data_IF_394418862596
#
_entry.id   IF_394418862596
#
_cell.length_a   1.000
_cell.length_b   1.000
_cell.length_c   1.000
_cell.angle_alpha   90.00
_cell.angle_beta   90.00
_cell.angle_gamma   90.00
#
_symmetry.space_group_name_H-M   'P 1'
#
loop_
_entity.id
_entity.type
_entity.pdbx_description
1 polymer ?
#
# COMPACT_ATOMS: atom_id res chain seq x y z
N UNK A 1 64.48 6.03 -9.01
CA UNK A 1 63.66 5.89 -9.86
C UNK A 1 62.24 4.65 -9.63
N UNK A 2 61.66 4.57 -8.89
CA UNK A 2 60.80 3.87 -8.65
C UNK A 2 59.64 4.49 -7.85
N UNK A 3 58.79 4.95 -8.36
CA UNK A 3 57.33 5.69 -7.42
C UNK A 3 56.74 4.33 -8.11
N UNK A 4 56.45 3.18 -7.38
CA UNK A 4 55.32 2.34 -7.87
C UNK A 4 54.45 2.62 -6.44
N UNK A 5 53.11 3.19 -7.13
CA UNK A 5 51.88 3.58 -6.29
C UNK A 5 50.62 3.87 -7.13
N UNK A 6 50.22 2.37 -7.42
CA UNK A 6 48.59 2.38 -7.49
C UNK A 6 49.08 0.54 -7.47
N UNK A 7 47.54 -0.04 -7.02
CA UNK A 7 46.15 0.76 -6.98
C UNK A 7 45.51 1.25 -6.08
N UNK A 8 44.85 1.80 -6.32
CA UNK A 8 43.29 1.77 -5.49
C UNK A 8 42.43 1.55 -6.32
N UNK A 9 42.12 -0.04 -6.09
CA UNK A 9 40.97 -0.59 -6.52
C UNK A 9 39.80 -0.69 -6.33
N UNK A 10 39.62 -0.89 -4.97
CA UNK A 10 38.13 -1.18 -3.88
C UNK A 10 37.18 -0.29 -4.35
N UNK A 11 37.23 1.25 -4.22
CA UNK A 11 36.63 2.19 -4.57
C UNK A 11 35.84 1.90 -6.04
N UNK A 12 36.86 2.69 -7.09
CA UNK A 12 36.64 2.26 -8.37
C UNK A 12 35.57 1.18 -8.42
N UNK A 13 35.94 -0.52 -7.92
CA UNK A 13 34.82 -1.52 -8.25
C UNK A 13 33.95 -1.69 -7.47
N UNK A 14 33.43 -0.65 -6.08
CA UNK A 14 32.02 -0.45 -5.79
C UNK A 14 31.39 0.61 -6.79
N UNK A 15 31.99 1.79 -7.15
CA UNK A 15 31.37 2.47 -7.71
C UNK A 15 30.81 1.62 -9.17
N UNK A 16 31.76 0.95 -9.96
CA UNK A 16 31.41 0.12 -11.35
C UNK A 16 29.86 -1.29 -10.73
N UNK A 17 30.12 -1.48 -9.72
CA UNK A 17 28.97 -2.68 -9.18
C UNK A 17 28.15 -1.93 -8.75
N UNK A 18 27.77 -0.86 -8.19
CA UNK A 18 27.01 -0.14 -7.91
C UNK A 18 25.82 0.83 -9.06
N UNK A 19 27.15 0.95 -10.11
CA UNK A 19 26.22 1.75 -11.62
C UNK A 19 26.04 0.21 -11.92
N UNK A 20 26.57 -0.51 -11.53
CA UNK A 20 25.97 -1.81 -12.42
C UNK A 20 24.00 -2.33 -12.61
N UNK A 21 24.27 -2.25 -10.88
CA UNK A 21 22.67 -1.98 -10.03
C UNK A 21 22.05 -1.26 -10.60
N UNK A 22 22.54 -0.03 -11.05
CA UNK A 22 21.70 1.18 -11.28
C UNK A 22 20.94 0.88 -12.60
N UNK A 23 22.02 0.04 -13.77
CA UNK A 23 21.27 -0.18 -14.95
C UNK A 23 20.17 -1.26 -15.08
N UNK A 24 20.12 -2.47 -13.94
CA UNK A 24 19.28 -3.32 -13.90
C UNK A 24 18.35 -2.27 -13.54
N UNK A 25 17.66 -1.72 -12.77
CA UNK A 25 16.60 -1.30 -12.78
C UNK A 25 15.83 -0.27 -13.66
N UNK A 26 16.96 0.15 -14.57
CA UNK A 26 16.25 1.13 -15.86
C UNK A 26 16.11 0.38 -16.58
N UNK A 27 16.27 -1.03 -16.93
CA UNK A 27 16.62 -1.33 -18.77
C UNK A 27 15.38 -3.02 -18.23
N UNK A 28 14.76 -2.95 -16.95
CA UNK A 28 13.94 -3.81 -17.16
C UNK A 28 12.83 -3.82 -17.77
N UNK A 29 12.03 -4.27 -19.05
CA UNK A 29 10.90 -3.79 -19.41
C UNK A 29 9.81 -4.11 -18.94
N UNK A 30 8.81 -2.57 -18.59
CA UNK A 30 7.42 -2.89 -18.30
C UNK A 30 6.78 -3.95 -19.07
N UNK A 31 6.40 -4.59 -18.48
CA UNK A 31 5.23 -6.31 -19.29
C UNK A 31 4.04 -5.21 -19.86
N UNK A 32 4.01 -5.15 -20.77
CA UNK A 32 2.35 -5.07 -21.65
C UNK A 32 1.82 -6.55 -21.05
N UNK A 33 0.45 -6.76 -20.81
CA UNK A 33 -0.54 -7.71 -20.16
C UNK A 33 -0.42 -8.14 -21.87
N UNK A 34 -0.14 -9.15 -22.00
CA UNK A 34 -0.47 -10.24 -23.17
C UNK A 34 -1.81 -11.05 -23.08
N UNK A 35 -2.44 -10.97 -23.90
CA UNK A 35 -4.34 -11.66 -24.21
C UNK A 35 -3.42 -13.14 -23.50
N UNK A 36 -3.79 -14.28 -22.42
CA UNK A 36 -3.32 -15.10 -22.39
C UNK A 36 -4.69 -16.01 -22.67
N UNK A 37 -3.95 -16.91 -23.37
CA UNK A 37 -4.56 -18.28 -23.97
C UNK A 37 -4.77 -19.03 -22.83
N UNK A 38 -5.83 -19.59 -22.41
CA UNK A 38 -6.24 -20.56 -21.75
C UNK A 38 -5.35 -22.38 -22.03
N UNK A 39 -4.56 -22.34 -21.32
CA UNK A 39 -3.45 -23.70 -21.80
C UNK A 39 -3.73 -24.00 -19.73
N UNK A 40 -4.34 -25.24 -20.00
CA UNK A 40 -3.98 -26.01 -18.76
C UNK A 40 -3.06 -26.38 -18.25
N UNK A 41 -2.63 -25.98 -17.00
CA UNK A 41 -0.73 -26.54 -16.68
C UNK A 41 -0.88 -27.54 -16.25
N UNK A 42 0.16 -28.45 -16.76
CA UNK A 42 0.40 -29.74 -16.34
C UNK A 42 0.72 -29.84 -14.36
N UNK A 43 0.33 -30.73 -13.44
CA UNK A 43 0.77 -31.13 -12.22
C UNK A 43 2.50 -30.53 -11.64
N UNK A 44 3.26 -31.69 -12.73
CA UNK A 44 4.52 -31.23 -12.64
C UNK A 44 4.50 -29.46 -12.80
N UNK A 45 4.13 -28.87 -13.70
CA UNK A 45 4.65 -27.36 -13.99
C UNK A 45 3.72 -26.36 -12.60
N UNK A 46 2.94 -27.38 -11.73
CA UNK A 46 2.10 -26.62 -10.40
C UNK A 46 3.40 -26.33 -9.76
N UNK A 47 4.20 -27.97 -9.63
CA UNK A 47 5.14 -28.26 -8.51
C UNK A 47 6.10 -27.48 -8.40
N UNK A 48 6.55 -27.42 -9.69
CA UNK A 48 7.81 -26.75 -9.74
C UNK A 48 7.99 -25.40 -9.54
N UNK A 49 6.18 -24.49 -9.89
CA UNK A 49 5.97 -22.89 -9.45
C UNK A 49 6.40 -23.38 -8.08
N UNK A 50 5.74 -23.81 -7.55
CA UNK A 50 5.70 -24.20 -5.76
C UNK A 50 6.85 -24.31 -5.27
N UNK A 51 7.69 -24.92 -5.85
CA UNK A 51 9.09 -25.36 -5.19
C UNK A 51 10.16 -23.89 -5.73
N UNK A 52 9.65 -23.47 -6.63
CA UNK A 52 10.75 -22.05 -6.97
C UNK A 52 9.92 -21.34 -5.98
N UNK A 53 8.92 -20.11 -5.84
CA UNK A 53 7.99 -20.11 -5.38
C UNK A 53 8.84 -20.02 -3.45
N UNK A 54 8.67 -21.14 -3.25
CA UNK A 54 9.51 -21.93 -1.82
C UNK A 54 10.78 -21.62 -1.32
N UNK A 55 11.63 -21.13 -2.45
CA UNK A 55 12.69 -20.63 -2.34
C UNK A 55 12.88 -19.90 -2.75
N UNK A 56 12.31 -19.08 -3.66
CA UNK A 56 11.99 -17.43 -3.36
C UNK A 56 11.95 -17.09 -1.74
N UNK A 57 10.81 -17.14 -1.17
CA UNK A 57 10.19 -16.87 0.21
C UNK A 57 11.68 -17.34 1.38
N UNK A 58 11.98 -18.59 1.52
CA UNK A 58 12.52 -19.03 2.31
C UNK A 58 14.67 -18.98 2.37
N UNK A 59 14.96 -18.76 1.19
CA UNK A 59 16.07 -18.71 0.38
C UNK A 59 16.55 -17.41 0.16
N UNK A 60 16.13 -16.46 -1.40
CA UNK A 60 16.43 -15.61 -1.72
C UNK A 60 16.03 -14.28 -0.92
N UNK A 61 14.44 -14.32 -0.59
CA UNK A 61 14.11 -12.89 0.00
C UNK A 61 15.16 -12.54 1.30
N UNK A 62 15.42 -13.92 2.47
CA UNK A 62 16.08 -13.68 3.17
C UNK A 62 17.71 -13.43 3.23
N UNK A 63 17.90 -13.74 2.02
CA UNK A 63 19.63 -13.36 1.62
C UNK A 63 19.38 -12.25 1.05
N UNK A 64 18.69 -11.75 0.46
CA UNK A 64 18.49 -9.99 -0.24
C UNK A 64 18.54 -9.58 1.07
N UNK A 65 17.23 -9.32 2.36
CA UNK A 65 17.45 -8.36 3.29
C UNK A 65 18.90 -8.67 4.26
N UNK A 66 19.36 -9.89 4.39
CA UNK A 66 20.52 -9.85 4.97
C UNK A 66 21.59 -9.14 4.12
N UNK A 67 22.07 -8.95 3.06
CA UNK A 67 23.16 -8.34 2.24
C UNK A 67 22.41 -6.41 1.84
N UNK A 68 21.37 -6.43 1.93
CA UNK A 68 20.73 -4.71 2.09
C UNK A 68 21.12 -4.22 3.47
N UNK A 69 21.03 -5.45 4.64
CA UNK A 69 21.62 -5.19 5.91
C UNK A 69 23.17 -4.75 6.10
N UNK A 70 23.66 -6.12 5.24
CA UNK A 70 25.41 -5.85 5.25
C UNK A 70 25.77 -4.59 4.75
N UNK A 71 25.10 -4.12 3.52
CA UNK A 71 25.49 -3.25 2.36
C UNK A 71 25.48 -1.84 3.53
N UNK A 72 24.38 -1.53 4.22
CA UNK A 72 24.07 -0.28 4.93
C UNK A 72 25.13 -0.39 5.98
N UNK A 73 25.65 -1.69 7.22
CA UNK A 73 26.47 -1.51 7.83
C UNK A 73 27.44 -0.87 7.55
N UNK A 74 28.12 -1.20 6.20
CA UNK A 74 29.47 -1.21 5.97
C UNK A 74 29.39 0.49 5.22
N UNK A 75 28.36 0.65 5.01
CA UNK A 75 28.25 2.31 4.53
C UNK A 75 27.84 3.61 5.77
N UNK A 76 27.36 2.96 6.56
CA UNK A 76 26.78 4.11 7.60
C UNK A 76 27.79 4.38 9.01
N UNK A 77 28.85 4.36 8.68
CA UNK A 77 30.00 4.68 9.78
C UNK A 77 30.63 6.03 9.27
N UNK A 78 30.60 7.13 10.16
CA UNK A 78 30.72 8.35 10.36
C UNK A 78 32.23 9.04 9.79
N UNK A 79 32.65 10.50 9.77
CA UNK A 79 33.38 11.07 9.65
C UNK A 79 34.91 9.29 9.35
N UNK A 80 35.42 9.83 8.28
CA UNK A 80 36.82 8.66 7.83
C UNK A 80 38.09 9.80 8.87
N UNK A 81 37.89 9.24 10.13
CA UNK A 81 38.73 9.54 11.19
C UNK A 81 39.71 8.48 11.49
N UNK A 82 39.70 7.19 10.93
CA UNK A 82 39.75 6.04 11.16
C UNK A 82 40.95 5.52 10.82
N UNK A 83 41.61 4.60 10.83
CA UNK A 83 42.61 4.28 10.34
C UNK A 83 42.78 3.79 8.97
N UNK A 84 43.26 3.74 8.03
CA UNK A 84 43.11 3.16 6.72
C UNK A 84 42.71 2.26 5.94
N UNK A 85 43.27 1.07 7.23
CA UNK A 85 43.10 -0.30 7.29
C UNK A 85 41.45 -0.47 7.37
N UNK A 86 41.01 0.12 8.33
CA UNK A 86 39.82 0.02 8.26
C UNK A 86 38.13 0.38 7.19
N UNK A 87 38.81 1.73 6.89
CA UNK A 87 38.29 2.25 5.63
C UNK A 87 38.33 1.20 4.92
N UNK A 88 39.27 0.70 4.50
CA UNK A 88 39.73 -0.26 3.26
C UNK A 88 38.73 -1.59 3.56
N UNK A 89 39.14 -2.28 4.48
CA UNK A 89 38.02 -3.07 4.94
C UNK A 89 36.80 -2.69 4.49
N UNK A 90 36.14 -1.53 5.05
CA UNK A 90 34.80 -1.14 4.82
C UNK A 90 34.38 -0.98 3.52
N UNK A 91 35.02 -0.37 2.51
CA UNK A 91 34.79 -0.26 1.19
C UNK A 91 34.94 -2.01 0.36
N UNK A 92 36.00 -2.60 0.93
CA UNK A 92 35.66 -3.93 0.38
C UNK A 92 34.49 -4.68 0.64
N UNK A 93 33.86 -5.11 1.52
CA UNK A 93 32.56 -5.64 2.82
C UNK A 93 31.66 -4.89 1.54
N UNK A 94 31.81 -3.42 1.56
CA UNK A 94 30.45 -2.94 1.12
C UNK A 94 30.53 -3.72 -0.74
N UNK A 95 31.50 -3.45 -1.24
CA UNK A 95 31.70 -3.85 -2.68
C UNK A 95 31.30 -5.67 -2.83
N UNK A 96 31.67 -6.39 -1.70
CA UNK A 96 31.06 -7.99 -2.09
C UNK A 96 29.72 -7.96 -1.29
N UNK A 97 29.07 -6.93 -0.64
CA UNK A 97 27.65 -6.48 -0.62
C UNK A 97 26.58 -6.59 -2.07
N UNK A 98 27.09 -5.47 -2.40
CA UNK A 98 27.07 -4.86 -3.95
C UNK A 98 26.75 -6.15 -4.63
N UNK A 99 27.93 -6.57 -5.33
CA UNK A 99 27.96 -8.05 -5.93
C UNK A 99 27.40 -8.98 -5.73
N UNK A 100 27.02 -9.27 -4.31
CA UNK A 100 26.18 -10.17 -4.12
C UNK A 100 24.43 -10.10 -3.84
N UNK A 101 24.89 -8.68 -3.83
CA UNK A 101 23.08 -8.11 -3.93
C UNK A 101 22.44 -8.15 -5.81
N UNK A 102 22.95 -7.92 -6.51
CA UNK A 102 22.76 -8.26 -8.33
C UNK A 102 23.14 -9.29 -8.16
N UNK A 103 23.44 -10.61 -7.60
CA UNK A 103 23.47 -11.64 -8.01
C UNK A 103 22.46 -11.99 -7.83
N UNK A 104 21.49 -11.89 -6.55
CA UNK A 104 20.22 -12.32 -6.04
C UNK A 104 19.09 -11.58 -6.02
N UNK A 105 19.29 -10.32 -6.83
CA UNK A 105 17.85 -9.72 -7.35
C UNK A 105 17.84 -10.87 -9.08
N UNK A 106 19.10 -10.86 -9.79
CA UNK A 106 18.99 -11.75 -11.02
C UNK A 106 18.05 -12.79 -10.61
N UNK A 107 18.71 -13.60 -9.72
CA UNK A 107 17.75 -14.98 -9.02
C UNK A 107 16.63 -14.73 -9.05
N UNK A 108 16.02 -13.86 -7.95
CA UNK A 108 14.36 -13.43 -7.83
C UNK A 108 13.50 -13.10 -9.32
N UNK A 109 14.41 -12.38 -10.28
CA UNK A 109 13.97 -11.98 -11.14
C UNK A 109 13.07 -12.56 -12.53
N UNK A 110 14.55 -13.88 -12.22
CA UNK A 110 14.56 -15.01 -13.43
C UNK A 110 13.36 -16.05 -12.63
N UNK A 111 13.22 -16.15 -11.03
CA UNK A 111 12.01 -17.16 -10.52
C UNK A 111 11.04 -16.20 -10.80
N UNK A 112 10.87 -14.96 -10.61
CA UNK A 112 9.41 -14.38 -10.78
C UNK A 112 8.96 -14.21 -12.54
N UNK A 113 10.25 -14.25 -13.31
CA UNK A 113 9.56 -14.10 -14.49
C UNK A 113 9.22 -15.90 -15.47
N UNK A 114 9.83 -16.78 -14.27
CA UNK A 114 9.41 -18.26 -14.89
C UNK A 114 7.47 -18.54 -14.31
N UNK A 115 7.44 -17.97 -12.99
CA UNK A 115 6.47 -18.01 -12.59
C UNK A 115 5.26 -17.01 -13.12
N UNK A 116 5.49 -15.87 -13.57
CA UNK A 116 4.67 -15.00 -14.26
C UNK A 116 4.61 -15.54 -15.62
N UNK A 117 4.72 -16.99 -16.01
CA UNK A 117 4.42 -17.76 -16.92
C UNK A 117 3.96 -18.62 -17.37
N UNK A 118 3.52 -18.99 -16.44
CA UNK A 118 2.17 -19.79 -16.11
C UNK A 118 0.92 -19.95 -16.04
N UNK A 119 0.10 -20.34 -17.25
CA UNK A 119 -1.15 -19.63 -17.43
C UNK A 119 -1.70 -20.08 -15.93
N UNK A 120 -2.89 -18.98 -15.50
CA UNK A 120 -3.79 -18.97 -14.44
C UNK A 120 -4.95 -19.97 -14.26
N UNK A 121 -4.91 -21.29 -14.39
CA UNK A 121 -5.99 -22.03 -14.58
C UNK A 121 -7.02 -22.63 -13.42
N UNK A 122 -8.22 -22.25 -13.94
CA UNK A 122 -9.42 -22.25 -12.67
C UNK A 122 -9.81 -23.38 -12.31
N UNK A 123 -8.96 -24.71 -12.89
CA UNK A 123 -9.76 -26.24 -12.86
C UNK A 123 -8.95 -27.06 -12.21
N UNK A 124 -7.60 -26.71 -11.29
CA UNK A 124 -6.71 -27.46 -10.94
C UNK A 124 -6.37 -27.25 -9.08
N UNK A 125 -7.62 -26.16 -8.39
CA UNK A 125 -6.86 -25.69 -7.11
C UNK A 125 -5.84 -25.10 -7.15
N UNK A 126 -5.75 -24.12 -7.84
CA UNK A 126 -5.07 -22.80 -6.99
C UNK A 126 -5.98 -21.48 -6.76
N UNK A 127 -6.12 -22.60 -4.84
CA UNK A 127 -7.03 -22.16 -4.35
C UNK A 127 -5.87 -21.24 -3.44
N UNK A 128 -5.87 -20.62 -4.41
CA UNK A 128 -4.96 -19.08 -3.99
C UNK A 128 -3.24 -18.61 -2.77
N UNK A 129 -3.02 -17.26 -3.23
CA UNK A 129 -1.38 -17.36 -2.96
C UNK A 129 -0.76 -17.46 -4.59
N UNK A 130 -0.30 -15.95 -4.43
CA UNK A 130 1.24 -15.78 -5.37
C UNK A 130 1.45 -16.12 -7.08
N UNK A 131 0.24 -15.28 -7.64
CA UNK A 131 1.49 -14.71 -9.32
C UNK A 131 0.86 -13.54 -9.12
N UNK A 132 0.25 -12.87 -9.13
CA UNK A 132 0.18 -11.17 -9.56
C UNK A 132 0.50 -10.22 -8.33
N UNK A 133 0.10 -10.23 -7.17
CA UNK A 133 0.16 -9.55 -5.70
C UNK A 133 1.96 -9.90 -5.42
N UNK A 134 2.42 -10.92 -5.69
CA UNK A 134 3.46 -10.96 -5.12
C UNK A 134 4.34 -10.67 -6.09
N UNK A 135 4.21 -10.58 -7.22
CA UNK A 135 4.71 -9.86 -8.46
C UNK A 135 4.83 -8.46 -8.84
N UNK A 136 3.50 -7.76 -8.21
CA UNK A 136 3.29 -6.60 -7.76
C UNK A 136 3.75 -5.75 -6.93
N UNK A 137 3.82 -6.80 -5.86
CA UNK A 137 4.27 -6.30 -4.07
C UNK A 137 6.19 -5.99 -4.87
N UNK A 138 7.06 -6.81 -5.11
CA UNK A 138 8.17 -7.25 -5.81
C UNK A 138 8.04 -5.89 -6.53
N UNK A 139 7.56 -5.90 -7.70
CA UNK A 139 7.91 -4.38 -8.67
C UNK A 139 7.72 -3.52 -7.72
N UNK A 140 6.48 -3.36 -6.77
CA UNK A 140 6.27 -2.09 -6.02
C UNK A 140 7.48 -1.59 -5.26
N UNK A 141 7.96 -2.54 -4.55
CA UNK A 141 8.53 -2.17 -3.58
C UNK A 141 10.35 -2.57 -3.37
N UNK A 142 10.46 -3.34 -4.06
CA UNK A 142 11.58 -4.10 -4.35
C UNK A 142 12.61 -3.37 -5.81
N UNK A 143 11.89 -3.72 -6.39
CA UNK A 143 12.47 -3.45 -7.51
C UNK A 143 12.30 -1.90 -8.02
N UNK A 144 11.52 -1.24 -7.55
CA UNK A 144 11.56 -0.08 -8.10
C UNK A 144 12.86 1.15 -7.35
N UNK A 145 12.30 0.81 -5.64
CA UNK A 145 13.42 1.35 -4.99
C UNK A 145 14.83 0.90 -4.77
N UNK A 146 15.03 -0.22 -5.21
CA UNK A 146 16.60 -0.58 -5.03
C UNK A 146 17.92 0.56 -5.84
N UNK A 147 16.93 0.25 -7.45
CA UNK A 147 17.84 1.07 -8.21
C UNK A 147 18.41 2.20 -8.24
N UNK A 148 16.83 2.99 -7.70
CA UNK A 148 16.55 4.15 -7.66
C UNK A 148 17.54 4.83 -6.80
N UNK A 149 17.77 4.07 -5.07
CA UNK A 149 18.20 4.06 -4.09
C UNK A 149 20.19 3.88 -4.24
N UNK A 150 20.29 3.39 -5.45
CA UNK A 150 21.71 2.95 -5.70
C UNK A 150 22.07 3.94 -6.92
N UNK A 151 21.34 4.99 -7.67
CA UNK A 151 21.51 5.89 -8.68
C UNK A 151 21.48 7.20 -7.73
N UNK A 152 21.39 7.30 -6.71
CA UNK A 152 21.88 8.79 -5.50
C UNK A 152 22.72 8.31 -4.21
N UNK A 153 23.62 7.18 -4.25
CA UNK A 153 24.85 7.11 -4.13
C UNK A 153 25.86 7.88 -4.46
N UNK A 154 25.91 9.06 -4.35
CA UNK A 154 26.96 10.07 -4.31
C UNK A 154 27.71 9.96 -2.91
N UNK A 155 29.07 9.50 -2.40
CA UNK A 155 29.53 8.79 -1.03
C UNK A 155 30.07 9.93 -0.71
N UNK A 156 29.72 11.33 -1.27
CA UNK A 156 30.04 12.71 -0.27
C UNK A 156 28.42 12.98 -0.19
N UNK A 157 28.29 13.05 1.89
CA UNK A 157 27.58 14.01 1.73
C UNK A 157 26.46 13.17 3.31
N UNK A 158 26.70 14.01 4.38
CA UNK A 158 26.08 13.00 5.47
C UNK A 158 24.69 12.90 5.43
N UNK A 159 23.78 14.07 4.69
CA UNK A 159 22.39 13.87 4.54
C UNK A 159 22.08 12.45 3.76
N UNK A 160 23.01 11.97 2.68
CA UNK A 160 22.60 10.96 2.03
C UNK A 160 22.32 9.71 3.26
N UNK A 161 23.41 9.84 4.03
CA UNK A 161 23.36 8.45 4.43
C UNK A 161 22.16 8.41 5.66
N UNK A 162 21.28 9.58 6.05
CA UNK A 162 20.40 9.44 6.54
C UNK A 162 19.12 8.63 5.56
N UNK A 163 19.17 9.07 4.20
CA UNK A 163 18.30 8.86 3.30
C UNK A 163 18.74 6.97 2.72
N UNK A 164 19.34 7.25 3.37
CA UNK A 164 20.17 5.44 2.49
C UNK A 164 19.66 4.43 4.07
N UNK A 165 20.16 5.04 5.32
CA UNK A 165 19.16 4.47 6.11
C UNK A 165 17.83 4.15 6.00
N UNK A 166 17.10 5.50 6.35
CA UNK A 166 15.58 4.96 5.75
C UNK A 166 15.10 4.65 4.88
N UNK A 167 15.81 4.25 3.36
CA UNK A 167 15.27 3.54 2.25
C UNK A 167 15.31 2.23 2.61
N UNK A 168 16.71 1.24 2.98
CA UNK A 168 16.88 0.56 3.35
C UNK A 168 15.90 -0.32 5.02
N UNK A 169 15.50 0.45 5.71
CA UNK A 169 14.99 0.17 6.44
C UNK A 169 13.18 -0.11 5.73
N UNK A 170 13.10 0.75 4.73
CA UNK A 170 11.87 0.62 4.08
C UNK A 170 11.67 -0.98 3.60
N UNK A 171 12.78 -1.08 2.55
CA UNK A 171 12.74 -2.28 1.65
C UNK A 171 12.85 -3.45 2.48
N UNK A 172 13.54 -3.37 3.97
CA UNK A 172 13.93 -4.28 4.53
C UNK A 172 12.24 -5.01 5.30
N UNK A 173 11.70 -3.75 5.87
CA UNK A 173 9.79 -3.52 6.27
C UNK A 173 9.34 -4.21 4.29
N UNK A 174 9.61 -4.26 3.35
CA UNK A 174 8.80 -4.45 2.25
C UNK A 174 9.15 -6.36 2.47
N UNK A 175 10.07 -6.57 2.11
CA UNK A 175 10.65 -7.66 2.12
C UNK A 175 10.19 -8.29 2.98
N UNK A 176 10.15 -8.15 4.40
CA UNK A 176 9.21 -8.85 5.66
C UNK A 176 7.75 -9.17 5.36
N UNK A 177 7.61 -7.77 4.68
CA UNK A 177 5.79 -7.72 4.54
C UNK A 177 5.50 -8.96 3.22
N UNK A 178 6.43 -9.27 2.37
CA UNK A 178 6.29 -10.12 1.52
C UNK A 178 6.06 -11.61 1.97
N UNK A 179 7.61 -11.92 2.92
CA UNK A 179 8.13 -13.14 3.47
C UNK A 179 6.68 -13.28 4.60
N UNK A 180 6.19 -12.43 5.02
CA UNK A 180 4.78 -12.54 6.13
C UNK A 180 3.85 -13.16 5.34
N UNK A 181 3.30 -12.26 4.23
CA UNK A 181 2.22 -12.15 3.38
C UNK A 181 2.39 -13.27 2.48
N UNK A 182 3.29 -13.96 2.40
CA UNK A 182 3.67 -15.59 1.71
C UNK A 182 3.60 -16.82 2.47
N UNK A 183 3.60 -16.34 3.87
CA UNK A 183 3.14 -17.49 5.18
C UNK A 183 1.62 -17.75 5.42
N UNK A 184 1.21 -16.30 5.47
CA UNK A 184 -0.18 -16.18 6.18
C UNK A 184 -0.97 -16.93 5.36
N UNK A 185 -2.88 -16.68 5.85
CA UNK A 185 -3.38 -17.23 4.85
C UNK A 185 -4.03 -16.27 3.57
N UNK A 186 -4.34 -16.23 2.86
CA UNK A 186 -5.58 -15.53 1.84
C UNK A 186 -5.92 -14.21 2.55
N UNK A 187 -7.09 -14.80 3.46
CA UNK A 187 -7.73 -14.03 4.41
C UNK A 187 -6.89 -13.20 5.30
N UNK A 188 -5.46 -13.76 5.72
CA UNK A 188 -4.78 -12.84 6.41
C UNK A 188 -3.89 -11.90 5.83
N UNK A 189 -3.59 -11.81 4.33
CA UNK A 189 -3.54 -11.17 3.25
C UNK A 189 -4.23 -9.69 3.44
N UNK A 190 -5.44 -10.52 2.79
CA UNK A 190 -6.70 -9.22 2.67
C UNK A 190 -6.63 -8.36 4.25
N UNK A 191 -6.58 -8.75 5.67
CA UNK A 191 -6.44 -8.47 6.63
C UNK A 191 -5.89 -7.31 7.00
N UNK A 192 -4.09 -7.65 6.56
CA UNK A 192 -3.19 -6.45 6.69
C UNK A 192 -3.45 -5.76 5.57
N UNK A 193 -3.91 -5.62 3.90
CA UNK A 193 -4.48 -4.96 2.61
C UNK A 193 -5.04 -3.79 3.62
N UNK A 194 -6.41 -4.14 4.14
CA UNK A 194 -7.49 -3.79 4.87
C UNK A 194 -6.94 -3.10 6.12
N UNK A 195 -6.33 -3.03 6.89
CA UNK A 195 -5.78 -2.42 8.18
C UNK A 195 -5.06 -1.11 7.52
N UNK A 196 -4.08 -1.56 6.27
CA UNK A 196 -3.48 -0.32 6.23
C UNK A 196 -4.84 0.42 5.62
N UNK A 197 -5.83 -0.07 4.95
CA UNK A 197 -6.90 0.70 4.63
C UNK A 197 -7.56 1.61 5.48
N UNK A 198 -7.88 0.65 6.48
CA UNK A 198 -8.53 1.58 8.04
C UNK A 198 -7.56 2.55 9.07
N UNK A 199 -6.52 2.21 8.62
CA UNK A 199 -5.66 3.22 9.11
C UNK A 199 -5.70 4.40 8.56
N UNK A 200 -5.69 4.73 7.36
CA UNK A 200 -5.53 5.61 6.10
C UNK A 200 -6.44 6.52 6.62
N UNK A 201 -7.58 5.48 6.94
CA UNK A 201 -9.17 6.23 7.55
C UNK A 201 -9.69 6.82 8.54
N UNK A 202 -8.56 6.78 9.42
CA UNK A 202 -8.83 6.53 11.10
C UNK A 202 -7.56 7.83 10.93
N UNK A 203 -6.47 8.03 10.12
CA UNK A 203 -5.87 8.72 10.01
C UNK A 203 -6.51 10.34 9.88
N UNK A 204 -7.37 10.11 8.54
CA UNK A 204 -8.30 11.02 8.05
C UNK A 204 -9.48 11.61 8.83
N UNK A 205 -9.71 10.57 9.94
CA UNK A 205 -11.01 10.91 10.30
C UNK A 205 -10.37 12.04 11.63
N UNK A 206 -9.13 11.66 12.44
CA UNK A 206 -8.78 12.39 13.42
C UNK A 206 -8.30 13.78 12.70
N UNK A 207 -7.67 13.79 11.72
CA UNK A 207 -7.43 15.26 10.87
C UNK A 207 -8.72 15.92 10.43
N UNK A 208 -9.74 15.57 10.38
CA UNK A 208 -11.07 15.99 10.23
C UNK A 208 -11.57 16.44 11.20
N UNK A 209 -11.66 15.57 12.42
CA UNK A 209 -12.15 16.32 13.63
C UNK A 209 -11.41 17.33 14.61
N UNK A 210 -9.79 17.05 14.18
CA UNK A 210 -9.27 18.46 14.72
C UNK A 210 -9.05 19.74 13.57
N UNK A 211 -9.43 19.50 12.28
CA UNK A 211 -9.93 20.72 11.61
C UNK A 211 -10.70 21.44 11.92
N UNK A 212 -12.27 21.03 12.30
CA UNK A 212 -13.52 21.02 12.61
C UNK A 212 -13.33 21.80 13.64
N UNK A 213 -12.20 21.16 14.95
CA UNK A 213 -12.54 21.71 15.91
C UNK A 213 -11.60 23.04 15.82
N UNK A 214 -10.57 23.59 15.18
CA UNK A 214 -9.42 24.80 14.86
C UNK A 214 -10.66 25.58 14.64
N UNK A 215 -11.02 25.49 13.26
CA UNK A 215 -12.68 26.46 13.03
C UNK A 215 -13.54 26.70 13.70
N UNK A 216 -13.27 25.94 14.87
CA UNK A 216 -14.38 26.76 16.16
C UNK A 216 -13.84 27.52 17.10
N UNK A 217 -12.55 28.00 17.38
CA UNK A 217 -11.65 28.41 17.88
C UNK A 217 -11.23 29.80 17.34
N UNK A 218 -10.96 29.51 16.47
CA UNK A 218 -10.79 30.63 15.64
C UNK A 218 -11.42 31.92 15.41
N UNK A 219 -12.77 31.53 14.99
CA UNK A 219 -14.49 32.20 15.16
C UNK A 219 -14.13 32.97 16.71
N UNK A 220 -13.48 32.60 17.67
CA UNK A 220 -13.84 33.49 18.98
C UNK A 220 -12.75 34.72 19.02
N UNK A 221 -12.04 35.24 18.22
CA UNK A 221 -10.91 36.23 18.75
C UNK A 221 -11.84 37.16 17.35
N UNK A 222 -12.23 38.50 18.29
CA UNK A 222 -13.40 39.19 17.76
C UNK A 222 -12.14 40.10 16.66
N UNK A 223 -10.57 40.85 17.14
CA UNK A 223 -9.70 41.17 16.58
C UNK A 223 -9.09 41.48 15.03
N UNK A 224 -10.28 40.10 14.45
CA UNK A 224 -8.87 39.85 12.99
C UNK A 224 -9.54 39.52 11.99
N UNK A 225 -10.85 38.81 11.80
CA UNK A 225 -12.05 38.38 10.97
C UNK A 225 -12.72 39.05 9.75
N UNK A 226 -12.89 39.96 9.37
CA UNK A 226 -13.77 40.29 8.40
C UNK A 226 -15.14 39.48 8.48
N UNK A 227 -16.25 39.91 8.03
CA UNK A 227 -17.74 39.36 7.97
C UNK A 227 -17.93 38.38 7.03
N UNK A 228 -17.15 38.35 6.12
CA UNK A 228 -16.78 37.74 4.94
C UNK A 228 -15.53 36.55 4.90
N UNK A 229 -14.99 36.58 5.66
CA UNK A 229 -13.91 35.16 6.73
C UNK A 229 -15.13 34.28 7.49
N UNK A 230 -15.71 34.94 8.35
CA UNK A 230 -16.66 34.30 9.05
C UNK A 230 -17.59 32.79 8.21
N UNK A 231 -18.32 33.81 7.56
CA UNK A 231 -18.90 33.19 6.96
C UNK A 231 -18.59 32.04 6.02
N UNK A 232 -17.27 32.25 5.15
CA UNK A 232 -16.76 31.39 4.81
C UNK A 232 -15.77 30.45 5.41
N UNK A 233 -15.63 30.79 6.89
CA UNK A 233 -15.29 29.55 7.81
C UNK A 233 -16.41 28.88 8.40
N UNK A 234 -17.71 29.16 8.75
CA UNK A 234 -18.95 28.97 9.18
C UNK A 234 -19.31 27.89 8.19
N UNK A 235 -19.60 28.00 6.39
CA UNK A 235 -19.79 26.65 5.34
C UNK A 235 -18.62 26.14 5.59
N UNK A 236 -17.77 26.15 5.77
CA UNK A 236 -16.12 25.00 5.71
C UNK A 236 -16.79 24.14 6.75
N UNK A 237 -17.01 24.95 8.30
CA UNK A 237 -17.01 23.87 8.96
C UNK A 237 -18.10 23.24 8.72
N UNK A 238 -19.28 23.74 8.29
CA UNK A 238 -20.23 22.88 8.08
C UNK A 238 -19.99 21.53 7.37
N UNK A 239 -19.55 21.74 6.42
CA UNK A 239 -19.08 20.79 5.37
C UNK A 239 -18.08 19.63 5.72
N UNK A 240 -16.99 19.72 6.60
CA UNK A 240 -16.39 19.28 7.49
C UNK A 240 -17.25 17.94 8.10
N UNK A 241 -18.33 18.70 9.08
CA UNK A 241 -19.34 17.98 10.22
C UNK A 241 -19.79 16.99 8.83
N UNK A 242 -20.47 17.14 7.73
CA UNK A 242 -20.92 16.53 6.86
C UNK A 242 -20.02 15.46 6.16
N UNK A 243 -18.94 15.50 6.36
CA UNK A 243 -18.17 14.62 5.83
C UNK A 243 -17.22 13.70 7.01
N UNK A 244 -17.59 13.99 8.28
CA UNK A 244 -16.74 12.75 9.21
C UNK A 244 -17.39 11.95 9.61
N UNK A 245 -19.16 11.86 9.72
CA UNK A 245 -19.47 10.54 9.64
C UNK A 245 -18.93 9.42 8.19
N UNK A 246 -18.74 9.86 6.97
CA UNK A 246 -18.12 9.28 5.59
C UNK A 246 -16.91 8.43 6.65
N UNK A 247 -15.68 8.89 6.92
CA UNK A 247 -14.56 8.45 7.21
C UNK A 247 -14.78 7.48 8.32
N UNK A 248 -15.46 7.96 9.33
CA UNK A 248 -15.95 7.01 10.25
C UNK A 248 -16.66 5.85 9.91
N UNK A 249 -17.73 5.50 9.08
CA UNK A 249 -18.51 4.33 8.64
C UNK A 249 -17.21 3.64 7.70
N UNK A 250 -16.22 4.47 7.15
CA UNK A 250 -15.04 3.43 6.64
C UNK A 250 -14.22 3.00 7.78
N UNK A 251 -13.84 3.44 8.64
CA UNK A 251 -12.49 3.15 9.75
C UNK A 251 -13.68 1.78 10.05
N UNK A 252 -15.10 2.09 10.65
CA UNK A 252 -15.98 0.70 11.09
C UNK A 252 -15.92 -0.54 10.34
N UNK A 253 -16.04 -0.27 8.64
CA UNK A 253 -16.70 -0.93 7.79
C UNK A 253 -14.98 -2.20 7.54
N UNK A 254 -13.80 -1.31 7.65
CA UNK A 254 -12.53 -2.11 7.80
C UNK A 254 -12.40 -3.28 9.37
N UNK A 255 -12.56 -2.13 10.10
CA UNK A 255 -12.81 -2.82 12.06
C UNK A 255 -13.32 -4.15 12.11
N UNK A 256 -14.53 -4.29 11.16
CA UNK A 256 -15.12 -5.32 11.28
C UNK A 256 -14.21 -6.53 10.46
N UNK A 257 -13.92 -6.47 9.02
CA UNK A 257 -13.03 -6.86 8.38
C UNK A 257 -11.52 -7.89 9.01
N UNK A 258 -10.91 -6.88 9.61
CA UNK A 258 -9.42 -7.23 10.71
C UNK A 258 -9.54 -7.73 11.43
N UNK A 259 -11.27 -7.67 12.44
CA UNK A 259 -10.85 -7.71 13.63
C UNK A 259 -10.32 -6.76 14.57
N UNK A 260 -10.87 -6.41 15.81
CA UNK A 260 -9.99 -5.67 17.09
C UNK A 260 -9.39 -6.41 17.70
N UNK A 261 -8.04 -6.36 18.51
CA UNK A 261 -7.65 -6.77 19.58
C UNK A 261 -8.96 -7.75 20.38
N UNK A 262 -10.10 -6.83 21.09
CA UNK A 262 -10.51 -7.34 21.74
C UNK A 262 -11.66 -8.33 20.89
N UNK A 263 -12.08 -8.23 19.82
CA UNK A 263 -12.99 -8.87 18.44
C UNK A 263 -12.33 -9.42 17.58
N UNK A 264 -12.00 -10.62 17.73
CA UNK A 264 -11.67 -11.61 16.33
C UNK A 264 -13.07 -11.50 15.41
N UNK A 265 -12.48 -11.48 14.03
CA UNK A 265 -13.80 -11.56 13.67
C UNK A 265 -14.31 -12.85 13.41
N UNK A 266 -15.65 -12.90 12.87
CA UNK A 266 -16.45 -14.06 13.21
C UNK A 266 -16.68 -15.31 11.75
N UNK A 267 -15.73 -14.71 11.14
CA UNK A 267 -15.81 -15.19 9.56
C UNK A 267 -13.85 -15.70 8.97
N UNK A 268 -14.13 -16.14 7.97
CA UNK A 268 -12.87 -16.25 7.18
C UNK A 268 -13.55 -16.59 5.60
N UNK A 269 -12.07 -16.51 4.27
CA UNK A 269 -12.98 -16.56 3.50
C UNK A 269 -12.73 -18.15 3.10
N UNK A 270 -13.79 -18.29 2.10
CA UNK A 270 -14.31 -19.72 1.38
C UNK A 270 -13.21 -20.52 1.04
N UNK A 271 -13.42 -21.74 1.40
CA UNK A 271 -11.69 -22.43 0.32
C UNK A 271 -11.82 -22.36 -1.13
N UNK A 272 -13.08 -21.77 -1.78
CA UNK A 272 -13.49 -21.76 -2.99
C UNK A 272 -13.03 -20.65 -3.50
N UNK A 273 -12.41 -19.85 -3.25
CA UNK A 273 -12.04 -18.25 -3.65
C UNK A 273 -10.92 -18.24 -4.42
N UNK A 274 -10.62 -17.95 -5.82
CA UNK A 274 -9.61 -17.78 -6.52
C UNK A 274 -9.49 -16.67 -6.66
N UNK A 275 -8.30 -16.64 -6.98
CA UNK A 275 -6.88 -15.29 -7.07
C UNK A 275 -7.44 -14.25 -7.88
N UNK A 276 -8.50 -14.45 -8.55
CA UNK A 276 -9.47 -13.49 -9.70
C UNK A 276 -10.27 -13.03 -8.94
N UNK A 277 -11.40 -13.57 -7.61
CA UNK A 277 -12.14 -13.20 -6.84
C UNK A 277 -11.21 -12.44 -5.74
N UNK A 278 -10.17 -12.57 -5.01
CA UNK A 278 -9.31 -11.85 -4.47
C UNK A 278 -8.83 -10.52 -4.58
N UNK A 279 -8.39 -10.62 -6.23
CA UNK A 279 -8.14 -9.28 -7.25
C UNK A 279 -9.31 -8.57 -6.82
N UNK A 280 -10.68 -8.89 -7.18
CA UNK A 280 -11.74 -8.42 -6.84
C UNK A 280 -12.45 -7.92 -5.80
N UNK A 281 -12.31 -8.71 -4.82
CA UNK A 281 -11.82 -8.45 -3.00
C UNK A 281 -11.19 -7.03 -2.60
N UNK A 282 -10.05 -7.04 -3.15
CA UNK A 282 -9.24 -5.78 -3.09
C UNK A 282 -9.36 -5.06 -3.79
N UNK A 283 -9.62 -4.64 -5.09
CA UNK A 283 -10.10 -3.78 -5.73
C UNK A 283 -11.17 -3.18 -4.75
N UNK A 284 -12.31 -3.54 -5.00
CA UNK A 284 -13.51 -3.02 -4.55
C UNK A 284 -13.67 -2.23 -3.42
N UNK A 285 -12.76 -3.50 -2.29
CA UNK A 285 -12.92 -2.24 -0.71
C UNK A 285 -11.26 -1.51 -0.92
N UNK A 286 -10.18 -1.41 -1.72
CA UNK A 286 -9.34 0.04 -1.94
C UNK A 286 -10.11 0.61 -2.49
N UNK A 287 -11.30 0.51 -3.60
CA UNK A 287 -12.21 1.70 -4.00
C UNK A 287 -12.95 2.35 -3.14
N UNK A 288 -13.36 1.53 -1.93
CA UNK A 288 -14.27 2.13 -1.26
C UNK A 288 -13.45 2.60 -0.67
N UNK A 289 -12.47 2.83 0.20
CA UNK A 289 -11.55 3.40 0.58
C UNK A 289 -10.63 4.64 0.45
N UNK A 290 -11.11 4.86 -0.92
CA UNK A 290 -10.13 5.96 -2.13
C UNK A 290 -10.70 6.79 -2.29
N UNK A 291 -12.23 6.07 -2.30
CA UNK A 291 -13.29 7.10 -2.41
C UNK A 291 -13.66 8.23 -1.20
N UNK A 292 -13.96 7.78 -0.23
CA UNK A 292 -13.96 8.38 1.00
C UNK A 292 -12.93 9.32 1.09
N UNK A 293 -11.47 8.83 0.87
CA UNK A 293 -10.49 9.86 0.85
C UNK A 293 -10.20 10.86 0.09
N UNK A 294 -11.19 10.89 -1.01
CA UNK A 294 -11.15 11.60 -2.56
C UNK A 294 -12.21 12.75 -1.59
N UNK A 295 -13.49 12.19 -1.28
CA UNK A 295 -14.25 12.84 -0.81
C UNK A 295 -13.93 13.91 0.77
N UNK A 296 -13.48 13.26 1.72
CA UNK A 296 -12.95 14.22 2.81
C UNK A 296 -11.99 14.85 2.35
N UNK A 297 -10.99 14.53 1.62
CA UNK A 297 -9.69 15.47 1.38
C UNK A 297 -10.28 16.76 0.70
N UNK A 298 -11.06 16.48 -0.83
CA UNK A 298 -12.10 17.85 -0.85
C UNK A 298 -12.40 18.79 0.50
N UNK A 299 -12.82 18.37 1.19
CA UNK A 299 -13.09 19.58 2.08
C UNK A 299 -11.93 19.61 3.05
N UNK A 300 -10.78 18.82 3.12
CA UNK A 300 -9.70 19.62 4.00
C UNK A 300 -8.86 21.00 3.47
N UNK A 301 -8.60 20.38 1.88
CA UNK A 301 -7.90 21.19 0.97
C UNK A 301 -8.28 22.83 1.57
N UNK A 302 -6.98 23.38 1.17
CA UNK A 302 -7.85 24.66 1.13
C UNK A 302 -8.16 25.53 0.39
N UNK A 303 -9.50 26.14 0.85
CA UNK A 303 -10.93 26.01 0.13
C UNK A 303 -10.81 26.73 -1.48
N UNK A 304 -12.32 26.44 -1.94
CA UNK A 304 -11.98 27.06 -3.60
C UNK A 304 -11.41 28.42 -3.73
N UNK A 305 -10.85 28.76 -4.69
CA UNK A 305 -10.70 30.07 -4.92
C UNK A 305 -11.59 30.78 -5.17
N UNK A 306 -12.74 30.62 -5.71
CA UNK A 306 -14.11 30.96 -6.68
C UNK A 306 -15.27 30.10 -6.18
N UNK A 307 -16.49 30.87 -6.48
CA UNK A 307 -17.61 29.61 -6.61
C UNK A 307 -17.39 28.32 -8.32
N UNK A 308 -17.31 29.21 -8.96
CA UNK A 308 -16.84 28.53 -10.31
C UNK A 308 -16.07 26.60 -9.77
N UNK A 309 -14.73 26.78 -8.69
CA UNK A 309 -14.12 26.27 -8.13
C UNK A 309 -14.80 25.32 -7.23
N UNK A 310 -15.88 25.87 -6.41
CA UNK A 310 -16.46 24.81 -5.78
C UNK A 310 -17.43 24.15 -6.36
N UNK A 311 -18.17 24.53 -7.43
CA UNK A 311 -19.16 23.76 -8.10
C UNK A 311 -18.64 22.86 -8.62
N UNK A 312 -17.44 22.79 -9.62
CA UNK A 312 -16.11 22.00 -9.93
C UNK A 312 -16.18 20.77 -9.12
N UNK A 313 -15.95 21.05 -7.85
CA UNK A 313 -15.26 20.30 -6.51
C UNK A 313 -16.63 19.52 -6.20
N UNK A 314 -17.65 20.23 -6.04
CA UNK A 314 -19.05 19.44 -6.11
C UNK A 314 -19.08 18.18 -7.09
N UNK A 315 -19.47 18.56 -8.15
CA UNK A 315 -19.90 17.57 -9.65
C UNK A 315 -17.96 16.50 -9.44
N UNK A 316 -17.38 16.67 -8.45
CA UNK A 316 -16.43 15.61 -8.36
C UNK A 316 -17.35 15.07 -6.84
N UNK A 317 -17.37 15.48 -6.04
CA UNK A 317 -18.23 14.94 -4.93
C UNK A 317 -19.29 14.05 -5.14
N UNK A 318 -20.14 14.58 -6.19
CA UNK A 318 -21.39 13.72 -6.74
C UNK A 318 -20.70 12.56 -7.31
N UNK A 319 -19.81 12.42 -8.19
CA UNK A 319 -18.92 11.56 -8.72
C UNK A 319 -18.31 10.39 -8.05
N UNK A 320 -17.57 10.90 -7.39
CA UNK A 320 -17.25 9.98 -6.16
C UNK A 320 -17.93 9.06 -5.15
N UNK A 321 -19.25 9.92 -4.90
CA UNK A 321 -20.34 9.43 -4.23
C UNK A 321 -20.82 7.98 -4.64
N UNK A 322 -21.31 8.38 -5.80
CA UNK A 322 -21.93 7.48 -6.86
C UNK A 322 -20.63 6.14 -7.13
N UNK A 323 -19.27 6.49 -6.95
CA UNK A 323 -18.50 5.08 -7.26
C UNK A 323 -18.58 4.44 -5.72
N UNK A 324 -18.24 5.73 -4.65
CA UNK A 324 -18.19 4.70 -3.14
C UNK A 324 -19.64 4.20 -2.93
N UNK A 325 -20.92 4.49 -3.17
CA UNK A 325 -21.66 3.14 -2.99
C UNK A 325 -21.53 1.90 -3.99
N UNK A 326 -21.04 2.52 -5.63
CA UNK A 326 -21.10 0.79 -6.09
C UNK A 326 -19.97 0.02 -5.33
N UNK A 327 -18.90 0.84 -5.36
CA UNK A 327 -17.81 -0.05 -4.54
C UNK A 327 -18.63 -1.11 -3.37
N UNK A 328 -19.05 -0.24 -2.01
CA UNK A 328 -20.07 -0.61 -1.44
C UNK A 328 -20.52 -1.88 -1.47
N UNK A 329 -21.18 -1.37 -2.36
CA UNK A 329 -22.40 -2.33 -2.91
C UNK A 329 -21.80 -3.62 -3.20
N UNK A 330 -20.86 -3.63 -4.06
CA UNK A 330 -19.91 -4.42 -5.01
C UNK A 330 -18.94 -5.39 -3.90
N UNK A 331 -18.55 -4.84 -2.78
CA UNK A 331 -17.79 -5.70 -1.68
C UNK A 331 -19.13 -6.65 -0.74
N UNK A 332 -20.33 -5.79 -0.96
CA UNK A 332 -21.41 -6.55 0.49
C UNK A 332 -21.61 -7.68 -0.43
N UNK A 333 -21.92 -7.79 -2.14
CA UNK A 333 -22.25 -8.71 -2.97
C UNK A 333 -20.81 -9.57 -2.83
N UNK A 334 -19.71 -9.79 -3.03
CA UNK A 334 -18.19 -10.32 -2.83
C UNK A 334 -18.44 -11.37 -2.02
N UNK A 335 -18.61 -9.74 -0.48
CA UNK A 335 -18.81 -10.72 0.56
C UNK A 335 -20.03 -11.84 1.12
N UNK A 336 -21.28 -11.58 0.70
CA UNK A 336 -22.18 -12.64 0.25
C UNK A 336 -21.34 -14.28 -0.53
N UNK A 337 -21.03 -14.03 -1.30
CA UNK A 337 -20.30 -14.99 -2.45
C UNK A 337 -19.35 -16.20 -1.75
N UNK A 338 -17.87 -15.13 -0.43
CA UNK A 338 -17.16 -15.58 -0.44
C UNK A 338 -16.83 -15.55 1.24
N UNK A 339 -17.37 -14.74 1.91
CA UNK A 339 -17.53 -14.69 3.31
C UNK A 339 -18.17 -15.88 4.04
N UNK A 340 -17.60 -17.00 4.76
CA UNK A 340 -17.87 -17.66 5.70
C UNK A 340 -18.05 -17.73 6.87
N UNK A 341 -18.77 -18.39 7.81
CA UNK A 341 -18.53 -18.42 9.56
C UNK A 341 -17.28 -19.37 9.96
N UNK A 342 -16.26 -18.53 10.88
CA UNK A 342 -15.07 -19.18 11.10
C UNK A 342 -15.60 -20.31 11.64
N UNK A 343 -15.09 -21.40 10.73
CA UNK A 343 -15.45 -23.00 11.71
C UNK A 343 -14.37 -23.19 12.79
N UNK A 344 -13.60 -22.43 13.26
CA UNK A 344 -13.17 -22.66 14.65
C UNK A 344 -14.51 -22.69 15.54
N UNK A 345 -15.43 -21.70 15.73
CA UNK A 345 -16.39 -21.24 16.42
C UNK A 345 -17.24 -22.43 16.60
N UNK A 346 -17.57 -22.41 18.04
CA UNK A 346 -18.79 -23.65 18.98
C UNK A 346 -20.22 -23.90 18.07
N UNK A 347 -20.73 -22.32 17.97
CA UNK A 347 -21.76 -21.98 17.31
C UNK A 347 -21.40 -20.87 16.31
N UNK A 348 -21.03 -21.58 15.14
CA UNK A 348 -21.19 -20.38 13.76
C UNK A 348 -22.88 -19.86 13.43
N UNK A 349 -22.19 -18.49 13.20
CA UNK A 349 -23.48 -18.02 12.55
C UNK A 349 -24.08 -18.17 11.26
N UNK A 350 -25.39 -18.18 11.15
CA UNK A 350 -26.29 -18.59 9.53
C UNK A 350 -24.81 -17.48 8.41
N UNK A 351 -24.44 -17.71 7.64
CA UNK A 351 -24.08 -16.26 6.59
C UNK A 351 -24.88 -15.67 6.19
N UNK A 352 -25.78 -15.56 6.13
CA UNK A 352 -27.20 -14.49 6.13
C UNK A 352 -26.96 -13.88 7.23
N UNK A 353 -27.07 -14.58 8.21
CA UNK A 353 -27.34 -13.50 9.60
C UNK A 353 -25.64 -12.76 10.02
N UNK A 354 -24.45 -13.59 9.41
CA UNK A 354 -23.34 -12.68 9.53
C UNK A 354 -23.26 -11.42 8.86
N UNK A 355 -24.00 -11.44 7.82
CA UNK A 355 -23.53 -10.27 6.67
C UNK A 355 -24.44 -9.41 6.88
N UNK A 356 -26.14 -9.51 7.42
CA UNK A 356 -26.74 -8.77 8.13
C UNK A 356 -26.37 -8.20 9.16
N UNK A 357 -26.56 -8.30 10.08
CA UNK A 357 -25.53 -8.56 11.51
C UNK A 357 -24.34 -7.51 11.61
N UNK A 358 -23.89 -7.61 10.20
CA UNK A 358 -22.42 -7.24 10.17
C UNK A 358 -22.05 -6.06 9.24
N UNK A 359 -22.56 -5.74 8.43
CA UNK A 359 -22.81 -4.46 7.37
C UNK A 359 -23.89 -3.98 7.07
N UNK A 360 -24.66 -4.32 7.03
CA UNK A 360 -26.47 -3.89 7.14
C UNK A 360 -26.25 -2.49 7.47
N UNK A 361 -26.72 -2.54 8.46
CA UNK A 361 -26.71 -1.14 9.29
C UNK A 361 -25.66 -0.25 9.13
N UNK A 362 -24.23 -0.99 8.44
CA UNK A 362 -23.24 0.52 7.45
C UNK A 362 -23.91 0.62 6.49
N UNK A 363 -24.74 0.22 5.85
CA UNK A 363 -25.00 0.70 3.90
C UNK A 363 -26.17 1.50 4.39
N UNK A 364 -27.23 1.40 5.62
CA UNK A 364 -28.06 2.21 5.89
C UNK A 364 -27.11 3.60 6.48
N UNK A 365 -26.09 3.42 7.29
CA UNK A 365 -25.52 4.74 7.36
C UNK A 365 -24.47 5.27 6.44
N UNK A 366 -23.98 4.81 5.57
CA UNK A 366 -23.38 5.05 4.36
C UNK A 366 -24.19 5.55 3.41
N UNK A 367 -25.76 5.33 3.20
CA UNK A 367 -26.82 6.43 2.43
C UNK A 367 -26.71 7.06 2.92
N UNK A 368 -27.27 7.71 4.68
CA UNK A 368 -27.47 8.90 4.89
C UNK A 368 -26.50 10.11 4.79
N UNK A 369 -25.20 9.40 5.38
CA UNK A 369 -24.29 10.39 5.37
C UNK A 369 -24.02 11.21 3.76
N UNK A 370 -23.94 10.20 3.07
CA UNK A 370 -24.09 10.46 1.38
C UNK A 370 -25.26 11.62 1.18
N UNK A 371 -26.10 11.48 1.71
CA UNK A 371 -27.51 11.84 1.32
C UNK A 371 -27.66 13.57 2.20
N UNK A 372 -27.04 13.29 3.32
CA UNK A 372 -26.98 14.69 4.02
C UNK A 372 -25.65 15.72 3.65
N UNK A 373 -24.53 14.79 3.07
CA UNK A 373 -23.18 15.77 2.11
C UNK A 373 -23.92 16.12 1.07
N UNK A 374 -24.89 15.65 0.17
CA UNK A 374 -25.37 16.21 -1.11
C UNK A 374 -26.60 17.25 -0.68
N UNK A 375 -27.30 17.21 -0.06
CA UNK A 375 -28.13 17.59 0.59
C UNK A 375 -28.35 19.70 0.82
N UNK A 376 -27.29 19.48 1.27
CA UNK A 376 -26.17 21.02 1.56
C UNK A 376 -26.17 21.39 0.56
N UNK A 377 -26.36 21.00 -0.53
CA UNK A 377 -25.72 22.15 -2.08
C UNK A 377 -27.01 22.61 -2.55
N UNK A 378 -28.05 21.53 -2.74
CA UNK A 378 -29.84 22.46 -3.25
C UNK A 378 -29.93 23.12 -2.63
N UNK A 379 -29.61 23.64 -1.08
CA UNK A 379 -30.15 24.54 -1.15
C UNK A 379 -29.41 25.80 -1.41
N UNK A 380 -28.33 25.69 -2.03
CA UNK A 380 -27.51 26.99 -2.37
C UNK A 380 -28.23 27.38 -4.00
N UNK A 381 -28.54 26.43 -4.48
CA UNK A 381 -29.06 26.52 -5.69
C UNK A 381 -30.47 27.67 -5.48
N UNK A 382 -31.22 27.11 -4.37
CA UNK A 382 -32.78 27.77 -4.16
C UNK A 382 -32.62 29.20 -3.22
N UNK A 383 -31.33 29.66 -3.08
CA UNK A 383 -30.81 30.49 -2.39
C UNK A 383 -30.50 32.06 -3.29
N UNK A 384 -30.41 31.64 -4.65
CA UNK A 384 -29.85 32.89 -5.73
C UNK A 384 -31.08 32.74 -6.66
N UNK A 385 -32.45 32.01 -6.59
CA UNK A 385 -33.85 32.68 -7.17
C UNK A 385 -34.17 33.47 -6.24
#
# INVERSE_FOLDING_TARGET
MDSGIEPRPPMHGLFIALGQLERYGRETPRRRMRDISEKSLSSHEIDAGKALLVEVQTRSLPILQLQLRGLMRSLATGPINEEESESERKITNALEFALQLGATLNLIDRSLASLASAPISEELGFTCKIDHDLIELYHSNIHFPIPAFLSNLDLEVPRLQGKIIKNTDETCRSIDAIIRSSKGSDFGFLQDLWRVDGNRLGDCHDQLSESTLRLGTDSNDPTTSSQGNLLLNLDRKHRLQRAEPLALIGVRFFDKLVGTYYAKTSFTLSPSVSSYDMGCLKKETSGLCAHILKIVRSFTRSGPANEDDLHAEMGKILVWSKELSRHFDSSMTLFAFFLIPDPSRIDPPFPEDLLRSSFFELRSELHLALEQLLAADRKLETLVD
#
